data_IF_336319940428
#
_entry.id   IF_336319940428
#
_cell.length_a   1.000
_cell.length_b   1.000
_cell.length_c   1.000
_cell.angle_alpha   90.00
_cell.angle_beta   90.00
_cell.angle_gamma   90.00
#
_symmetry.space_group_name_H-M   'P 1'
#
loop_
_entity.id
_entity.type
_entity.pdbx_description
1 polymer ?
#
# COMPACT_ATOMS: atom_id res chain seq x y z
N UNK A 1 -19.20 -29.99 -58.38
CA UNK A 1 -18.09 -29.89 -56.98
C UNK A 1 -17.13 -29.06 -56.82
N UNK A 2 -17.01 -28.19 -57.63
CA UNK A 2 -16.04 -27.36 -57.24
C UNK A 2 -16.59 -25.81 -57.03
N UNK A 3 -17.83 -25.69 -56.72
CA UNK A 3 -19.06 -24.50 -55.84
C UNK A 3 -18.66 -24.92 -54.58
N UNK A 4 -19.16 -26.48 -54.26
CA UNK A 4 -19.03 -27.15 -52.70
C UNK A 4 -17.63 -26.85 -51.96
N UNK A 5 -16.93 -27.08 -53.01
CA UNK A 5 -15.16 -26.70 -52.65
C UNK A 5 -14.94 -25.37 -51.99
N UNK A 6 -15.51 -24.29 -52.85
CA UNK A 6 -15.27 -23.30 -52.66
C UNK A 6 -16.15 -22.05 -51.44
N UNK A 7 -17.55 -23.31 -50.94
CA UNK A 7 -17.97 -22.70 -50.09
C UNK A 7 -17.67 -23.20 -48.93
N UNK A 8 -17.07 -23.96 -48.61
CA UNK A 8 -16.36 -24.95 -47.20
C UNK A 8 -15.05 -24.10 -47.43
N UNK A 9 -14.43 -23.62 -48.26
CA UNK A 9 -13.50 -22.75 -48.22
C UNK A 9 -13.75 -21.39 -47.44
N UNK A 10 -14.80 -20.79 -48.13
CA UNK A 10 -15.21 -19.34 -47.59
C UNK A 10 -15.77 -19.76 -45.74
N UNK A 11 -16.84 -20.80 -45.67
CA UNK A 11 -17.18 -20.99 -43.99
C UNK A 11 -15.63 -21.12 -43.59
N UNK A 12 -14.72 -22.24 -44.18
CA UNK A 12 -13.49 -22.51 -42.94
C UNK A 12 -12.95 -20.43 -42.89
N UNK A 13 -12.76 -19.74 -43.59
CA UNK A 13 -12.09 -18.80 -43.67
C UNK A 13 -12.96 -17.70 -42.63
N UNK A 14 -14.36 -17.28 -42.59
CA UNK A 14 -14.96 -17.06 -41.52
C UNK A 14 -14.47 -17.62 -40.56
N UNK A 15 -14.80 -18.65 -40.23
CA UNK A 15 -14.46 -19.54 -38.90
C UNK A 15 -13.10 -19.11 -38.08
N UNK A 16 -12.41 -18.94 -39.27
CA UNK A 16 -10.89 -18.91 -38.52
C UNK A 16 -10.51 -17.12 -38.53
N UNK A 17 -11.42 -16.63 -39.21
CA UNK A 17 -11.49 -15.08 -38.59
C UNK A 17 -12.29 -14.78 -37.52
N UNK A 18 -13.64 -15.31 -37.14
CA UNK A 18 -14.19 -15.24 -35.93
C UNK A 18 -13.07 -16.03 -34.94
N UNK A 19 -12.59 -16.85 -34.71
CA UNK A 19 -11.68 -17.48 -33.79
C UNK A 19 -10.38 -16.30 -33.28
N UNK A 20 -9.93 -15.94 -34.78
CA UNK A 20 -8.78 -14.82 -34.41
C UNK A 20 -9.51 -13.75 -33.72
N UNK A 21 -10.69 -13.09 -34.20
CA UNK A 21 -11.24 -11.84 -33.53
C UNK A 21 -11.99 -12.42 -31.76
N UNK A 22 -12.00 -13.69 -31.70
CA UNK A 22 -12.30 -13.87 -30.14
C UNK A 22 -10.97 -14.26 -29.40
N UNK A 23 -9.84 -14.81 -30.45
CA UNK A 23 -8.73 -14.66 -29.17
C UNK A 23 -8.11 -13.29 -29.35
N UNK A 24 -8.19 -12.30 -29.98
CA UNK A 24 -7.95 -10.86 -29.87
C UNK A 24 -8.56 -10.22 -28.76
N UNK A 25 -10.01 -10.08 -28.63
CA UNK A 25 -10.69 -9.95 -27.51
C UNK A 25 -10.72 -10.65 -26.14
N UNK A 26 -10.20 -11.79 -26.48
CA UNK A 26 -9.86 -12.32 -24.96
C UNK A 26 -8.64 -12.04 -24.54
N UNK A 27 -7.40 -11.62 -25.50
CA UNK A 27 -5.92 -10.86 -25.04
C UNK A 27 -6.48 -9.35 -24.08
N UNK A 28 -6.96 -8.56 -25.38
CA UNK A 28 -7.60 -7.24 -24.80
C UNK A 28 -8.15 -7.31 -23.50
N UNK A 29 -8.74 -7.94 -22.87
CA UNK A 29 -9.91 -8.49 -22.02
C UNK A 29 -8.96 -8.76 -20.95
N UNK A 30 -7.96 -9.33 -21.19
CA UNK A 30 -6.84 -10.10 -19.69
C UNK A 30 -6.03 -9.34 -19.61
N UNK A 31 -5.50 -8.58 -20.51
CA UNK A 31 -4.74 -7.27 -20.57
C UNK A 31 -4.97 -6.23 -19.75
N UNK A 32 -6.40 -5.99 -19.98
CA UNK A 32 -7.08 -4.86 -19.24
C UNK A 32 -7.33 -5.28 -18.18
N UNK A 33 -7.67 -6.24 -17.33
CA UNK A 33 -8.01 -6.72 -16.20
C UNK A 33 -6.68 -7.15 -15.25
N UNK A 34 -5.71 -7.69 -16.07
CA UNK A 34 -4.33 -7.79 -15.39
C UNK A 34 -3.90 -6.27 -15.26
N UNK A 35 -3.71 -5.02 -16.18
CA UNK A 35 -3.58 -3.63 -16.01
C UNK A 35 -3.86 -3.07 -14.91
N UNK A 36 -5.68 -3.23 -14.80
CA UNK A 36 -6.50 -2.66 -13.59
C UNK A 36 -6.00 -3.23 -12.41
N UNK A 37 -5.69 -4.44 -12.06
CA UNK A 37 -5.06 -5.20 -10.89
C UNK A 37 -3.55 -4.56 -10.37
N UNK A 38 -2.57 -4.37 -11.53
CA UNK A 38 -1.31 -4.02 -11.19
C UNK A 38 -1.94 -2.60 -10.59
N UNK A 39 -2.59 -1.51 -10.98
CA UNK A 39 -2.80 -0.28 -10.95
C UNK A 39 -3.54 -0.34 -9.34
N UNK A 40 -4.38 -1.29 -9.32
CA UNK A 40 -4.79 -1.27 -8.04
C UNK A 40 -3.78 -1.53 -6.86
N UNK A 41 -2.97 -2.10 -7.05
CA UNK A 41 -1.81 -2.53 -5.81
C UNK A 41 -0.35 -1.73 -6.09
N UNK A 42 -0.20 -0.88 -7.23
CA UNK A 42 1.01 -0.44 -7.23
C UNK A 42 1.19 0.37 -6.31
N UNK A 43 -0.04 1.17 -5.57
CA UNK A 43 0.39 2.44 -4.35
C UNK A 43 0.96 1.28 -3.12
N UNK A 44 0.53 0.42 -3.01
CA UNK A 44 1.17 -0.40 -2.25
C UNK A 44 2.57 -0.79 -2.11
N UNK A 45 3.20 -0.74 -3.22
CA UNK A 45 4.07 -1.06 -3.05
C UNK A 45 5.38 -0.10 -2.91
N UNK A 46 6.69 -0.09 -2.23
CA UNK A 46 7.46 0.97 -2.12
C UNK A 46 7.88 1.28 -3.27
N UNK A 47 8.66 0.00 -4.33
CA UNK A 47 8.74 0.15 -6.07
C UNK A 47 7.93 0.95 -6.87
N UNK A 48 6.54 1.29 -6.36
CA UNK A 48 5.59 1.79 -7.65
C UNK A 48 5.03 3.06 -7.06
N UNK A 49 4.91 2.61 -5.74
CA UNK A 49 3.51 3.95 -4.87
C UNK A 49 5.05 5.04 -4.30
N UNK A 50 4.39 5.89 -3.90
CA UNK A 50 5.34 7.13 -3.32
C UNK A 50 4.20 7.64 -2.06
N UNK A 51 4.80 8.26 -0.91
CA UNK A 51 3.95 9.14 0.69
C UNK A 51 3.60 10.18 -0.52
N UNK A 52 2.49 10.46 -0.18
CA UNK A 52 1.50 11.56 -0.88
C UNK A 52 1.09 12.60 0.72
N UNK A 53 0.98 11.87 1.63
CA UNK A 53 0.80 12.53 2.79
C UNK A 53 0.78 11.73 4.57
N UNK A 54 1.43 12.66 5.39
CA UNK A 54 1.44 11.76 6.87
C UNK A 54 0.59 12.53 7.56
N UNK A 55 0.01 11.62 8.13
CA UNK A 55 -1.02 12.36 9.39
C UNK A 55 -0.76 11.87 10.87
N UNK A 56 -0.52 13.08 11.65
CA UNK A 56 -0.69 12.50 13.13
C UNK A 56 -1.41 13.64 13.63
N UNK A 57 -2.20 12.93 14.95
CA UNK A 57 -2.91 12.96 16.08
C UNK A 57 -2.32 12.95 17.61
N UNK A 58 -2.15 14.16 17.72
CA UNK A 58 -2.12 14.03 19.19
C UNK A 58 -3.02 14.43 20.29
N UNK A 59 -3.06 14.34 21.31
CA UNK A 59 -4.40 15.31 22.27
C UNK A 59 -4.62 16.52 22.05
N UNK A 60 -3.43 17.59 21.59
CA UNK A 60 -3.95 18.56 21.52
C UNK A 60 -4.31 19.24 19.76
N UNK A 61 -3.98 18.05 18.68
CA UNK A 61 -3.69 18.50 17.60
C UNK A 61 -3.76 17.81 16.52
N UNK A 62 -4.46 17.55 15.20
CA UNK A 62 -4.22 16.77 14.73
C UNK A 62 -3.52 17.72 13.35
N UNK A 63 -2.31 17.13 12.30
CA UNK A 63 -1.66 17.25 11.66
C UNK A 63 -1.44 16.77 10.75
N UNK A 64 -1.99 17.24 9.60
CA UNK A 64 -1.72 16.33 7.93
C UNK A 64 -0.09 17.53 7.31
N UNK A 65 0.74 16.68 7.12
CA UNK A 65 1.97 16.95 6.13
C UNK A 65 1.16 16.43 4.52
N UNK A 66 1.07 16.57 3.88
CA UNK A 66 0.64 16.58 2.23
C UNK A 66 1.36 16.92 1.44
N UNK A 67 1.94 16.13 0.24
CA UNK A 67 2.44 16.96 -0.98
C UNK A 67 1.65 17.96 -1.27
N UNK A 68 2.01 19.23 -2.14
CA UNK A 68 1.08 20.21 -2.35
C UNK A 68 1.19 19.85 -4.16
N UNK A 69 -0.05 19.60 -4.91
CA UNK A 69 0.04 19.42 -6.21
C UNK A 69 0.62 20.52 -7.12
N UNK A 70 0.79 21.33 -6.62
CA UNK A 70 1.44 22.83 -6.75
C UNK A 70 3.23 23.01 -6.98
N UNK A 71 3.35 22.23 -6.00
CA UNK A 71 4.87 22.50 -5.82
C UNK A 71 5.47 21.04 -6.57
N UNK A 72 6.86 20.98 -7.10
CA UNK A 72 7.56 20.14 -6.88
C UNK A 72 7.74 19.01 -5.62
N UNK A 73 6.87 17.95 -5.53
CA UNK A 73 6.68 17.36 -4.50
C UNK A 73 7.41 16.63 -4.00
N UNK A 74 7.77 17.22 -2.83
CA UNK A 74 9.02 16.72 -2.43
C UNK A 74 8.99 15.34 -1.14
N UNK A 75 8.50 14.74 -1.98
CA UNK A 75 8.20 13.23 -0.51
C UNK A 75 9.45 12.82 -0.29
N UNK A 76 10.48 14.07 -0.24
CA UNK A 76 12.12 13.17 0.55
C UNK A 76 12.11 14.11 1.48
N UNK A 77 11.14 15.11 1.61
CA UNK A 77 10.54 15.83 2.52
C UNK A 77 9.77 15.67 4.16
N UNK A 78 8.96 14.57 3.17
CA UNK A 78 7.72 14.57 4.02
C UNK A 78 8.31 13.33 4.74
N UNK A 79 9.32 12.22 4.17
CA UNK A 79 9.90 11.39 4.67
C UNK A 79 10.71 12.06 6.18
N UNK A 80 11.62 12.72 5.79
CA UNK A 80 12.34 13.20 6.43
C UNK A 80 11.99 14.11 7.86
N UNK A 81 10.57 14.92 7.37
CA UNK A 81 9.96 15.38 8.55
C UNK A 81 9.55 13.64 9.75
N UNK A 82 8.75 12.81 9.11
CA UNK A 82 8.44 11.38 9.25
C UNK A 82 10.11 11.30 10.49
N UNK A 83 10.96 10.94 10.22
CA UNK A 83 12.21 10.62 10.51
C UNK A 83 12.56 11.19 11.97
N UNK A 84 12.88 12.87 11.32
CA UNK A 84 12.81 14.09 12.76
C UNK A 84 11.88 13.90 13.88
N UNK A 85 10.28 14.08 13.50
CA UNK A 85 9.95 13.24 14.30
C UNK A 85 9.80 12.34 15.06
N UNK A 86 10.17 10.99 14.50
CA UNK A 86 10.61 9.72 15.11
C UNK A 86 11.95 10.12 16.48
N UNK A 87 12.97 10.86 15.95
CA UNK A 87 13.72 10.92 16.78
C UNK A 87 13.37 11.81 18.03
N UNK A 88 12.91 12.76 17.83
CA UNK A 88 12.03 13.63 18.85
C UNK A 88 11.10 12.91 19.69
N UNK A 89 10.48 11.96 19.07
CA UNK A 89 9.48 10.85 19.94
C UNK A 89 10.12 9.64 20.53
N UNK A 90 11.51 9.85 20.30
CA UNK A 90 12.19 8.50 20.98
C UNK A 90 13.20 8.99 22.04
N UNK A 91 13.61 10.03 22.29
CA UNK A 91 14.42 11.25 22.73
C UNK A 91 13.34 11.33 23.85
N UNK A 92 11.93 12.16 23.85
CA UNK A 92 10.77 12.40 24.66
C UNK A 92 10.20 11.41 25.08
N UNK A 93 10.95 9.63 25.19
CA UNK A 93 9.98 8.31 25.36
C UNK A 93 8.37 8.53 24.76
N UNK A 94 7.96 9.48 24.20
CA UNK A 94 6.77 8.93 23.82
C UNK A 94 6.36 7.98 22.48
N UNK A 95 5.65 7.58 22.24
CA UNK A 95 5.14 6.31 21.78
C UNK A 95 4.65 6.66 20.66
N UNK A 96 5.46 6.80 19.38
CA UNK A 96 3.84 7.13 18.05
C UNK A 96 3.47 5.44 17.74
N UNK A 97 2.40 5.88 17.80
CA UNK A 97 1.15 4.60 18.08
C UNK A 97 0.00 4.66 16.80
N UNK A 98 0.24 3.68 16.02
CA UNK A 98 -0.27 3.04 14.54
C UNK A 98 -0.87 1.50 14.68
N UNK A 99 -1.76 0.90 13.64
CA UNK A 99 -1.84 0.07 13.17
C UNK A 99 -1.66 -0.73 11.94
N UNK A 100 -1.51 -1.88 12.44
CA UNK A 100 -0.32 -2.27 11.39
C UNK A 100 0.92 -1.93 10.49
N UNK A 101 1.25 -0.82 11.77
CA UNK A 101 2.30 -0.40 11.38
C UNK A 101 3.54 -0.76 10.72
N UNK A 102 3.64 -1.39 11.69
CA UNK A 102 4.86 -2.74 11.59
C UNK A 102 4.67 -3.96 9.97
N UNK A 103 3.66 -3.69 10.20
CA UNK A 103 3.26 -4.90 8.47
C UNK A 103 3.02 -4.07 7.56
N UNK A 104 2.93 -2.48 7.38
CA UNK A 104 3.22 -2.21 6.50
C UNK A 104 3.66 -0.41 6.35
N UNK A 105 2.79 0.70 7.33
CA UNK A 105 3.35 1.66 7.25
C UNK A 105 5.12 1.97 7.09
N UNK A 106 5.70 1.29 8.65
CA UNK A 106 7.42 1.70 8.56
C UNK A 106 7.83 0.79 7.45
N UNK A 107 7.77 -0.46 7.57
CA UNK A 107 8.54 -0.67 6.09
C UNK A 107 8.29 -0.13 4.82
N UNK A 108 7.78 0.10 3.93
CA UNK A 108 7.44 1.22 3.45
C UNK A 108 7.85 2.71 3.33
N UNK A 109 7.88 3.04 4.33
CA UNK A 109 8.61 4.15 4.64
C UNK A 109 10.19 4.29 4.85
N UNK A 110 10.90 3.16 5.65
CA UNK A 110 12.09 2.62 5.06
C UNK A 110 12.23 2.40 3.68
N UNK A 111 11.76 1.36 3.29
CA UNK A 111 12.01 1.21 1.30
C UNK A 111 12.08 2.69 0.44
N UNK A 112 10.91 3.15 0.74
CA UNK A 112 11.27 4.97 -0.01
C UNK A 112 11.96 5.28 0.88
N UNK A 113 12.33 5.57 1.75
CA UNK A 113 13.96 6.48 1.94
C UNK A 113 15.53 5.74 1.60
N UNK A 114 15.65 4.68 1.57
CA UNK A 114 16.52 3.64 0.58
C UNK A 114 16.35 4.29 -0.35
N UNK A 115 15.38 4.49 -1.63
CA UNK A 115 15.37 4.45 -2.87
C UNK A 115 15.38 5.78 -2.77
N UNK A 116 15.21 7.12 -1.78
CA UNK A 116 15.40 8.65 -2.07
C UNK A 116 16.59 8.98 -1.19
N UNK A 117 17.58 8.06 -1.10
CA UNK A 117 18.69 8.38 -0.58
C UNK A 117 18.63 8.90 1.07
N UNK A 118 17.47 8.64 1.62
CA UNK A 118 17.38 9.72 2.95
C UNK A 118 18.10 7.99 4.13
N UNK A 119 18.60 8.96 4.83
CA UNK A 119 19.43 8.25 6.02
C UNK A 119 17.83 7.90 6.89
N UNK A 120 17.56 6.66 7.70
CA UNK A 120 16.63 5.59 8.04
C UNK A 120 17.81 6.15 9.93
N UNK A 121 16.84 6.59 10.77
CA UNK A 121 17.33 6.60 12.09
C UNK A 121 17.77 5.17 12.36
N UNK A 122 19.03 5.56 13.10
CA UNK A 122 19.58 3.98 14.13
C UNK A 122 18.02 3.15 15.01
N UNK A 123 18.25 2.05 14.71
CA UNK A 123 17.31 1.58 15.77
C UNK A 123 16.08 1.33 14.99
N UNK A 124 15.55 1.99 13.92
CA UNK A 124 14.60 1.34 13.78
C UNK A 124 14.34 0.34 13.23
N UNK A 125 15.47 -0.54 12.44
CA UNK A 125 15.78 -1.96 11.86
C UNK A 125 16.65 -2.93 12.74
N UNK A 126 16.85 -2.63 13.93
CA UNK A 126 16.97 -3.12 15.10
C UNK A 126 17.02 -4.65 14.72
N UNK A 127 17.93 -5.12 15.38
CA UNK A 127 18.80 -6.62 14.78
C UNK A 127 17.65 -7.39 15.05
N UNK A 128 16.34 -7.44 15.67
CA UNK A 128 15.46 -8.26 15.72
C UNK A 128 14.26 -7.49 14.93
N UNK A 129 14.55 -7.58 13.50
CA UNK A 129 13.71 -7.06 12.33
C UNK A 129 11.93 -7.77 12.27
N UNK A 130 12.01 -8.60 13.26
CA UNK A 130 10.56 -9.00 13.86
C UNK A 130 9.71 -7.86 14.46
N UNK A 131 10.30 -6.30 15.76
CA UNK A 131 9.98 -6.05 16.35
C UNK A 131 10.16 -4.81 15.56
N UNK A 132 9.06 -3.77 15.65
CA UNK A 132 9.98 -2.03 15.66
C UNK A 132 10.42 -2.32 16.90
N UNK A 133 11.30 -0.54 17.32
CA UNK A 133 11.30 -0.05 18.04
C UNK A 133 10.21 0.17 19.28
N UNK A 134 10.66 0.07 20.08
CA UNK A 134 9.67 0.32 21.59
C UNK A 134 8.93 1.99 21.25
N UNK A 135 9.37 2.63 20.48
CA UNK A 135 8.84 4.04 20.48
C UNK A 135 8.09 3.94 19.45
N UNK A 136 7.13 2.25 18.85
CA UNK A 136 6.62 2.44 17.64
C UNK A 136 5.58 1.35 18.43
N UNK A 137 4.68 1.51 18.35
CA UNK A 137 3.42 0.91 19.31
C UNK A 137 2.09 0.53 18.11
N UNK A 138 2.75 -0.59 17.78
CA UNK A 138 1.43 -1.42 16.67
C UNK A 138 0.56 -1.89 17.51
N UNK A 139 -0.92 -1.67 17.29
CA UNK A 139 -2.09 -1.65 17.79
C UNK A 139 -2.63 -3.46 17.23
N UNK A 140 -2.74 -3.50 16.41
CA UNK A 140 -2.79 -5.00 15.61
C UNK A 140 -2.06 -6.34 16.66
N UNK A 141 -0.32 -6.15 16.33
CA UNK A 141 0.24 -6.58 17.47
C UNK A 141 0.05 -6.67 18.72
N UNK A 142 -0.41 -5.77 18.99
CA UNK A 142 -1.19 -5.52 20.64
C UNK A 142 -2.18 -6.40 20.58
N UNK A 143 -3.12 -6.66 19.68
CA UNK A 143 -4.48 -7.56 19.79
C UNK A 143 -3.99 -8.58 19.34
N UNK A 144 -3.42 -9.27 18.52
CA UNK A 144 -2.52 -10.63 18.47
C UNK A 144 -2.06 -11.41 19.65
N UNK A 145 -1.42 -10.34 20.39
CA UNK A 145 -1.55 -10.89 21.79
C UNK A 145 -0.14 -11.83 21.62
N UNK A 146 0.45 -11.93 20.63
CA UNK A 146 1.44 -13.07 20.64
C UNK A 146 1.51 -13.56 19.36
N UNK A 147 -0.14 -14.24 18.87
CA UNK A 147 -0.39 -14.86 17.97
C UNK A 147 -0.63 -14.32 16.36
N UNK A 148 0.63 -14.42 16.05
CA UNK A 148 1.25 -14.15 14.71
C UNK A 148 0.34 -14.76 13.58
N UNK A 149 -0.16 -15.77 13.76
CA UNK A 149 -1.27 -16.35 12.78
C UNK A 149 -2.65 -15.98 12.77
N UNK A 150 -2.79 -15.36 13.53
CA UNK A 150 -4.09 -14.58 13.44
C UNK A 150 -4.30 -13.46 12.60
N UNK A 151 -5.37 -13.35 12.08
CA UNK A 151 -5.75 -12.41 11.20
C UNK A 151 -6.08 -11.23 11.07
N UNK A 152 -5.88 -9.95 10.38
CA UNK A 152 -6.41 -9.03 10.20
C UNK A 152 -7.33 -8.43 10.50
N UNK A 153 -7.21 -7.65 11.43
CA UNK A 153 -8.10 -6.90 11.96
C UNK A 153 -8.44 -5.56 11.83
N UNK A 154 -9.31 -5.30 11.00
CA UNK A 154 -9.23 -3.36 10.67
C UNK A 154 -9.53 -2.67 12.03
N UNK A 155 -9.08 -1.60 12.03
CA UNK A 155 -8.83 -0.50 13.12
C UNK A 155 -10.32 -0.18 13.67
N UNK A 156 -11.10 -0.18 12.56
CA UNK A 156 -12.66 0.49 12.91
C UNK A 156 -13.58 -0.84 13.64
N UNK A 157 -13.45 -1.87 12.67
CA UNK A 157 -14.08 -3.13 13.65
C UNK A 157 -13.30 -2.99 15.33
N UNK A 158 -12.03 -2.91 15.25
CA UNK A 158 -11.24 -3.06 17.21
C UNK A 158 -11.78 -1.90 17.58
N UNK A 159 -12.05 -0.90 17.50
CA UNK A 159 -12.51 0.03 17.63
C UNK A 159 -14.00 -0.05 18.22
N UNK A 160 -14.92 -0.13 17.49
CA UNK A 160 -16.42 -0.45 17.53
C UNK A 160 -15.91 -1.67 18.87
N UNK A 161 -15.11 -2.46 18.55
CA UNK A 161 -15.27 -4.15 19.61
C UNK A 161 -15.50 -3.37 20.92
N UNK A 162 -13.91 -2.39 21.03
CA UNK A 162 -13.61 -1.84 22.50
C UNK A 162 -14.43 -0.80 22.61
N UNK A 163 -15.28 -0.94 22.44
CA UNK A 163 -16.29 0.95 22.73
C UNK A 163 -15.30 2.14 22.48
N UNK A 164 -14.26 1.98 21.55
CA UNK A 164 -13.41 3.29 21.44
C UNK A 164 -14.18 4.29 20.27
N UNK A 165 -15.10 3.77 19.31
CA UNK A 165 -15.57 4.43 18.56
C UNK A 165 -14.91 3.94 17.50
N UNK A 166 -15.95 4.10 16.15
CA UNK A 166 -15.24 3.64 14.63
C UNK A 166 -14.96 5.17 13.81
N UNK A 167 -15.08 4.72 12.85
CA UNK A 167 -14.70 6.22 11.32
C UNK A 167 -15.69 6.62 11.79
N UNK A 168 -15.72 8.17 11.84
CA UNK A 168 -16.73 9.03 11.75
C UNK A 168 -17.07 8.91 10.13
N UNK A 169 -18.44 8.72 9.61
CA UNK A 169 -18.72 8.91 8.00
C UNK A 169 -18.21 10.06 7.45
N UNK A 170 -17.46 10.51 6.68
CA UNK A 170 -16.63 11.76 6.39
C UNK A 170 -17.47 11.99 4.84
#
# INVERSE_FOLDING_TARGET
DAAKIQEKIEAARQAHQELVGDFDRQVEAARAAHWAEFVGKAPLSALTGRVLAIGYRSERATVIHHLDETADADEAGLISQFWHRYRKSKGDRRPLVGHNIAGFDIPFLVRRSWLLEIEVPDGVLDSNWRYLDRTFIDTMQRWQAGNYRDQYVKLDALGKALGAGGKTEG
#
